data_IF_821712222554
#
_entry.id   IF_821712222554
#
_cell.length_a   1.000
_cell.length_b   1.000
_cell.length_c   1.000
_cell.angle_alpha   90.00
_cell.angle_beta   90.00
_cell.angle_gamma   90.00
#
_symmetry.space_group_name_H-M   'P 1'
#
loop_
_entity.id
_entity.type
_entity.pdbx_description
1 polymer ?
#
# COMPACT_ATOMS: atom_id res chain seq x y z
N UNK A 1 14.28 -7.87 0.84
CA UNK A 1 14.24 -7.77 -0.32
C UNK A 1 12.49 -7.08 -0.77
N UNK A 2 12.17 -6.83 -1.12
CA UNK A 2 10.70 -6.04 -1.28
C UNK A 2 9.43 -7.18 -1.53
N UNK A 3 8.81 -7.55 -0.42
CA UNK A 3 7.46 -8.32 -0.87
C UNK A 3 6.40 -7.57 -0.66
N UNK A 4 5.73 -7.69 -1.88
CA UNK A 4 4.38 -7.20 -2.47
C UNK A 4 2.94 -7.83 -2.40
N UNK A 5 1.69 -6.99 -1.37
CA UNK A 5 0.47 -7.36 -1.04
C UNK A 5 -0.22 -6.71 -1.67
N UNK A 6 -1.73 -7.10 -1.52
CA UNK A 6 -2.82 -6.23 -1.68
C UNK A 6 -3.72 -6.27 -0.30
N UNK A 7 -4.22 -5.26 -0.43
CA UNK A 7 -5.62 -5.08 0.57
C UNK A 7 -5.84 -3.73 -0.12
N UNK A 8 -7.69 -4.13 0.31
CA UNK A 8 -9.03 -3.22 0.07
C UNK A 8 -8.62 -1.76 0.24
N UNK A 9 -8.49 -1.97 1.25
CA UNK A 9 -7.93 -0.50 2.10
C UNK A 9 -7.45 -0.50 3.50
N UNK A 10 -6.72 0.64 4.25
CA UNK A 10 -6.25 -0.14 5.60
C UNK A 10 -6.65 -0.28 6.44
N UNK A 11 -7.90 -0.67 6.76
CA UNK A 11 -8.97 -1.39 8.15
C UNK A 11 -8.18 -3.09 7.94
N UNK A 12 -8.22 -3.86 6.54
CA UNK A 12 -7.18 -5.10 6.53
C UNK A 12 -6.09 -4.82 7.44
N UNK A 13 -5.13 -4.23 7.39
CA UNK A 13 -4.09 -4.33 7.75
C UNK A 13 -4.27 -4.31 9.79
N UNK A 14 -3.11 -4.69 10.24
CA UNK A 14 -2.72 -4.96 11.80
C UNK A 14 -2.61 -3.56 11.75
N UNK A 15 -3.42 -2.79 12.74
CA UNK A 15 -3.44 -1.49 13.26
C UNK A 15 -2.24 -0.60 13.63
N UNK A 16 -1.01 -1.15 13.30
CA UNK A 16 -0.16 -0.78 13.66
C UNK A 16 1.03 -0.41 12.22
N UNK A 17 0.05 -0.57 10.86
CA UNK A 17 1.11 -0.53 9.71
C UNK A 17 0.87 0.70 8.86
N UNK A 18 2.10 1.74 9.14
CA UNK A 18 2.17 3.08 8.73
C UNK A 18 1.78 3.06 6.99
N UNK A 19 1.69 3.88 6.92
CA UNK A 19 0.81 4.50 5.55
C UNK A 19 1.78 5.75 4.72
N UNK A 20 2.10 4.89 3.44
CA UNK A 20 2.54 6.52 2.88
C UNK A 20 1.66 6.69 1.69
N UNK A 21 1.38 8.32 1.90
CA UNK A 21 0.55 8.72 1.02
C UNK A 21 1.24 10.12 0.27
N UNK A 22 0.57 10.22 -1.07
CA UNK A 22 1.40 11.87 -1.84
C UNK A 22 0.26 13.00 -1.43
N UNK A 23 0.53 13.86 -1.46
CA UNK A 23 0.24 15.09 -1.85
C UNK A 23 0.40 15.97 -2.65
N UNK A 24 -0.48 16.87 -3.10
CA UNK A 24 0.40 17.75 -4.24
C UNK A 24 0.37 19.06 -3.25
N UNK A 25 1.92 19.42 -3.18
CA UNK A 25 2.22 20.73 -2.69
C UNK A 25 1.70 21.95 -3.16
N UNK A 26 1.03 23.00 -2.23
CA UNK A 26 0.47 24.46 -2.33
C UNK A 26 1.53 25.23 -3.19
N UNK A 27 3.15 24.67 -2.81
CA UNK A 27 3.78 25.45 -3.87
C UNK A 27 4.50 24.78 -5.14
N UNK A 28 4.53 25.38 -6.14
CA UNK A 28 5.01 25.27 -7.25
C UNK A 28 6.49 24.39 -7.58
N UNK A 29 7.40 25.33 -7.20
CA UNK A 29 8.62 24.94 -6.91
C UNK A 29 9.33 24.45 -5.67
N UNK A 30 10.73 23.81 -5.48
CA UNK A 30 11.46 23.90 -3.98
C UNK A 30 11.38 21.96 -4.21
N UNK A 31 11.76 21.72 -2.74
CA UNK A 31 12.00 20.03 -2.92
C UNK A 31 11.05 19.93 -1.88
N UNK A 32 10.49 18.60 -2.57
CA UNK A 32 9.46 17.46 -1.88
C UNK A 32 9.81 17.68 -0.07
N UNK A 33 8.26 17.87 0.41
CA UNK A 33 8.25 18.15 1.99
C UNK A 33 7.39 16.61 2.22
N UNK A 34 8.09 16.13 3.56
CA UNK A 34 7.52 14.98 4.20
C UNK A 34 7.28 15.49 5.57
N UNK A 35 5.65 15.21 5.57
CA UNK A 35 5.01 15.19 6.96
C UNK A 35 4.67 14.29 7.40
N UNK A 36 5.64 13.63 8.76
CA UNK A 36 5.27 12.49 9.29
C UNK A 36 3.88 12.93 10.64
N UNK A 37 2.59 12.42 10.55
CA UNK A 37 1.72 12.35 11.30
C UNK A 37 1.45 11.25 11.75
N UNK A 38 0.83 11.21 13.48
CA UNK A 38 -0.07 10.37 13.57
C UNK A 38 -1.39 10.73 14.61
N UNK A 39 -1.86 9.43 13.91
CA UNK A 39 -3.71 9.73 14.30
C UNK A 39 -4.58 8.47 14.83
N UNK A 40 -5.74 9.08 15.61
CA UNK A 40 -6.07 7.61 16.84
C UNK A 40 -7.09 7.61 15.90
N UNK A 41 -7.71 5.82 15.57
CA UNK A 41 -8.75 5.35 15.38
C UNK A 41 -9.12 4.15 16.17
N UNK A 42 -9.98 4.45 16.56
CA UNK A 42 -10.63 3.18 17.54
C UNK A 42 -9.88 2.85 18.34
N UNK A 43 -9.27 3.68 19.20
CA UNK A 43 -7.83 3.50 20.02
C UNK A 43 -6.48 2.88 20.06
N UNK A 44 -6.36 3.15 18.65
CA UNK A 44 -5.35 2.52 18.32
C UNK A 44 -4.25 3.61 17.61
N UNK A 45 -3.25 3.93 17.85
CA UNK A 45 -2.14 4.87 16.91
C UNK A 45 -1.91 4.39 15.66
N UNK A 46 -2.07 4.87 14.65
CA UNK A 46 -2.02 5.03 13.60
C UNK A 46 -1.00 5.91 12.62
N UNK A 47 0.20 5.70 12.27
CA UNK A 47 1.37 6.79 11.35
C UNK A 47 0.91 6.76 9.96
N UNK A 48 1.09 7.97 9.44
CA UNK A 48 1.49 8.40 7.87
C UNK A 48 2.43 9.01 7.59
N UNK A 49 3.09 8.68 6.38
CA UNK A 49 3.98 9.71 5.97
C UNK A 49 3.27 9.81 4.72
N UNK A 50 3.25 11.49 4.68
CA UNK A 50 2.32 12.76 3.91
C UNK A 50 3.67 13.37 3.16
N UNK A 51 3.73 13.02 1.39
CA UNK A 51 5.07 13.55 0.82
C UNK A 51 3.92 14.39 -0.14
N UNK A 52 4.84 15.43 0.43
CA UNK A 52 4.09 17.01 -0.61
C UNK A 52 4.90 16.89 -2.06
N UNK A 53 4.39 16.68 -3.30
CA UNK A 53 4.96 17.17 -3.80
C UNK A 53 4.51 18.63 -5.07
N UNK A 54 5.61 18.83 -5.16
CA UNK A 54 5.39 20.15 -5.90
C UNK A 54 5.06 19.86 -7.19
N UNK A 55 4.48 20.98 -8.12
CA UNK A 55 3.70 20.47 -9.44
C UNK A 55 5.21 20.40 -10.41
N UNK A 56 6.01 20.92 -10.25
CA UNK A 56 6.98 21.02 -11.31
C UNK A 56 7.89 19.52 -11.36
N UNK A 57 7.87 18.78 -9.90
CA UNK A 57 8.03 17.84 -9.82
C UNK A 57 7.20 16.37 -10.39
N UNK A 58 6.38 16.76 -10.17
CA UNK A 58 5.34 15.62 -10.66
C UNK A 58 5.53 14.83 -12.07
N UNK A 59 5.92 15.72 -13.00
CA UNK A 59 6.26 15.53 -14.59
C UNK A 59 7.47 14.49 -14.28
N UNK A 60 8.24 14.91 -13.86
CA UNK A 60 9.69 14.55 -13.48
C UNK A 60 10.36 13.24 -12.87
N UNK A 61 9.30 12.91 -11.88
CA UNK A 61 9.33 11.93 -10.88
C UNK A 61 10.85 12.53 -10.28
N UNK A 62 11.53 12.96 -9.97
CA UNK A 62 12.58 13.56 -9.07
C UNK A 62 11.61 13.74 -7.41
N UNK A 63 11.06 13.37 -7.39
CA UNK A 63 10.34 13.08 -5.50
C UNK A 63 10.37 12.03 -4.85
N UNK A 64 10.15 10.95 -5.92
CA UNK A 64 10.29 9.64 -5.54
C UNK A 64 11.57 9.00 -5.03
N UNK A 65 13.04 9.31 -5.52
CA UNK A 65 14.54 9.07 -4.78
C UNK A 65 13.88 9.67 -2.88
N UNK A 66 14.32 10.85 -2.91
CA UNK A 66 14.38 11.41 -1.42
C UNK A 66 12.85 10.89 -0.92
N UNK A 67 11.90 10.60 -1.33
CA UNK A 67 10.52 9.36 -0.60
C UNK A 67 11.16 8.14 -0.21
N UNK A 68 11.90 7.54 -1.37
CA UNK A 68 12.57 6.00 -0.87
C UNK A 68 13.22 6.16 0.19
N UNK A 69 14.19 7.10 0.14
CA UNK A 69 14.98 7.43 1.12
C UNK A 69 14.24 7.46 2.43
N UNK A 70 13.89 8.28 2.56
CA UNK A 70 13.05 8.97 3.74
C UNK A 70 12.32 7.15 4.22
N UNK A 71 11.52 6.48 3.24
CA UNK A 71 11.03 5.35 3.91
C UNK A 71 11.92 4.36 4.30
N UNK A 72 12.86 4.49 3.63
CA UNK A 72 14.17 3.57 4.04
C UNK A 72 14.47 4.07 5.51
N UNK A 73 15.24 5.39 5.80
CA UNK A 73 15.30 6.25 7.10
C UNK A 73 14.30 5.64 8.30
N UNK A 74 13.10 5.56 7.87
CA UNK A 74 12.34 5.51 8.96
C UNK A 74 12.02 3.82 9.29
N UNK A 75 12.95 2.89 8.75
CA UNK A 75 13.04 1.61 9.19
C UNK A 75 11.67 0.59 9.09
N UNK A 76 10.98 1.22 8.49
CA UNK A 76 9.27 0.66 8.60
C UNK A 76 9.56 -0.62 7.70
N UNK A 77 9.84 -2.31 8.39
CA UNK A 77 9.44 -3.59 8.37
C UNK A 77 8.30 -3.78 6.98
N UNK A 78 7.70 -3.10 7.57
CA UNK A 78 6.02 -3.35 6.88
C UNK A 78 5.35 -1.84 6.67
N UNK A 79 4.46 -1.22 5.41
CA UNK A 79 3.77 -0.35 5.60
C UNK A 79 2.86 -0.42 3.78
N UNK A 80 1.86 0.67 3.94
CA UNK A 80 0.71 0.77 3.01
C UNK A 80 1.68 1.72 1.93
N UNK A 81 1.38 1.48 0.58
CA UNK A 81 0.85 2.35 -0.51
C UNK A 81 -0.50 2.72 -0.46
N UNK A 82 -0.61 4.20 -0.43
CA UNK A 82 -2.05 4.76 -0.89
C UNK A 82 -2.20 5.21 -1.99
N UNK A 83 -3.02 3.90 -3.17
CA UNK A 83 -2.96 4.11 -4.41
C UNK A 83 -3.73 5.61 -5.07
N UNK A 84 -4.74 5.47 -4.64
CA UNK A 84 -5.53 6.84 -4.45
C UNK A 84 -5.08 7.84 -4.54
N UNK A 85 -4.13 8.61 -3.27
CA UNK A 85 -3.60 9.79 -3.35
C UNK A 85 -2.34 9.68 -4.14
N UNK A 86 -2.00 9.01 -4.93
CA UNK A 86 -1.02 9.09 -5.89
C UNK A 86 -1.49 9.27 -7.46
N UNK A 87 -2.69 8.24 -7.54
CA UNK A 87 -3.19 8.83 -8.80
C UNK A 87 -4.37 10.33 -8.55
N UNK A 88 -4.49 10.87 -7.54
CA UNK A 88 -5.13 12.48 -7.31
C UNK A 88 -3.81 12.84 -7.71
N UNK A 89 -2.61 12.76 -7.05
CA UNK A 89 -1.11 14.08 -6.82
C UNK A 89 -1.14 14.20 -8.31
N UNK A 90 -0.73 12.95 -9.15
CA UNK A 90 -0.45 13.23 -10.46
C UNK A 90 -1.65 13.17 -11.44
N UNK A 91 -2.43 13.77 -10.95
CA UNK A 91 -4.18 13.70 -11.94
C UNK A 91 -3.99 13.03 -13.37
N UNK A 92 -3.25 11.57 -12.80
CA UNK A 92 -4.04 10.66 -14.31
C UNK A 92 -4.24 9.48 -14.07
N UNK A 93 -4.46 8.44 -15.00
CA UNK A 93 -4.73 6.96 -14.61
C UNK A 93 -4.61 6.41 -13.05
N UNK A 94 -4.69 5.11 -12.39
CA UNK A 94 -4.10 5.01 -12.09
C UNK A 94 -2.41 4.29 -12.20
N UNK A 95 -3.06 3.40 -13.37
CA UNK A 95 -1.77 2.55 -14.13
C UNK A 95 -0.64 3.86 -14.39
N UNK A 96 -0.82 4.80 -15.10
CA UNK A 96 0.43 6.02 -15.26
C UNK A 96 0.71 6.42 -14.09
N UNK A 97 0.04 6.79 -13.19
CA UNK A 97 0.45 7.06 -11.86
C UNK A 97 1.38 6.58 -11.31
N UNK A 98 1.01 5.02 -10.87
CA UNK A 98 1.74 3.76 -10.26
C UNK A 98 2.74 3.71 -11.22
N UNK A 99 2.60 3.18 -12.41
CA UNK A 99 4.13 2.90 -13.24
C UNK A 99 4.95 4.39 -13.30
N UNK A 100 4.84 5.49 -13.10
CA UNK A 100 5.64 6.68 -12.78
C UNK A 100 6.12 7.01 -11.42
N UNK A 101 5.23 6.29 -10.52
CA UNK A 101 5.95 6.22 -9.10
C UNK A 101 6.83 5.01 -8.71
N UNK A 102 6.74 3.81 -9.18
CA UNK A 102 7.30 2.40 -9.09
C UNK A 102 8.89 2.86 -9.66
N UNK A 103 8.83 3.29 -11.01
CA UNK A 103 9.78 3.75 -11.86
C UNK A 103 11.00 4.90 -11.09
N UNK A 104 9.91 5.37 -10.09
CA UNK A 104 10.95 6.60 -9.52
C UNK A 104 11.44 5.85 -8.04
N UNK A 105 10.67 5.31 -7.61
CA UNK A 105 10.79 4.94 -6.19
C UNK A 105 11.71 3.61 -5.98
N UNK A 106 11.11 2.43 -7.06
CA UNK A 106 11.86 1.13 -6.65
C UNK A 106 13.31 1.03 -6.54
N UNK A 107 14.21 1.64 -7.96
CA UNK A 107 15.69 1.67 -7.93
C UNK A 107 16.46 2.59 -6.55
N UNK A 108 16.28 3.27 -5.60
CA UNK A 108 16.41 3.91 -4.54
C UNK A 108 15.76 3.01 -3.74
N UNK A 109 14.49 1.78 -3.57
CA UNK A 109 14.28 1.53 -2.19
C UNK A 109 14.84 -0.12 -2.19
N UNK A 110 15.64 -0.84 -1.52
CA UNK A 110 16.16 -2.01 -1.63
C UNK A 110 15.55 -2.35 -0.03
N UNK A 111 15.25 -2.35 0.62
CA UNK A 111 14.79 -2.53 2.02
C UNK A 111 14.02 -4.21 2.43
N UNK A 112 14.17 -4.77 3.67
CA UNK A 112 13.93 -5.80 3.62
C UNK A 112 12.48 -5.50 4.50
N UNK A 113 11.49 -5.43 3.34
CA UNK A 113 9.93 -4.93 3.82
C UNK A 113 9.20 -5.95 3.26
N UNK A 114 7.83 -5.28 4.04
CA UNK A 114 6.46 -6.08 2.86
C UNK A 114 5.70 -4.25 3.20
N UNK A 115 5.09 -4.29 1.69
CA UNK A 115 4.55 -3.27 1.19
C UNK A 115 3.12 -3.58 0.72
N UNK A 116 2.25 -3.17 1.33
CA UNK A 116 0.93 -3.57 1.44
C UNK A 116 0.36 -2.44 0.03
N UNK A 117 -0.52 -2.85 -1.03
CA UNK A 117 -0.65 -1.65 -2.20
C UNK A 117 -2.01 -1.78 -2.13
N UNK A 118 -2.69 -0.59 -1.80
CA UNK A 118 -4.58 -0.61 -1.69
C UNK A 118 -4.82 -0.69 -2.94
N UNK A 119 -5.86 -1.61 -3.47
CA UNK A 119 -6.19 -1.93 -4.36
C UNK A 119 -7.90 -1.15 -4.69
N UNK A 120 -7.92 -0.62 -3.15
CA UNK A 120 -9.81 -0.16 -2.97
C UNK A 120 -10.85 -1.49 -3.55
N UNK A 121 -11.95 -0.97 -3.92
CA UNK A 121 -12.97 -2.00 -4.73
C UNK A 121 -13.12 -1.88 -6.74
N UNK A 122 -12.42 -1.37 -7.46
CA UNK A 122 -12.31 -1.81 -8.77
C UNK A 122 -11.07 -1.40 -9.52
N UNK A 123 -9.94 -0.93 -8.77
CA UNK A 123 -8.54 -0.42 -9.07
C UNK A 123 -7.30 -1.93 -8.90
N UNK A 124 -8.19 -3.14 -8.40
CA UNK A 124 -6.87 -4.27 -8.02
C UNK A 124 -6.50 -4.69 -9.34
N UNK A 125 -6.97 -4.88 -10.92
CA UNK A 125 -6.24 -5.55 -12.48
C UNK A 125 -5.27 -4.23 -12.49
N UNK A 126 -5.73 -3.30 -13.12
CA UNK A 126 -5.00 -1.90 -12.59
C UNK A 126 -3.44 -2.36 -12.08
N UNK A 127 -3.65 -2.45 -11.14
CA UNK A 127 -2.82 -2.15 -9.96
C UNK A 127 -1.82 -3.72 -10.22
N UNK A 128 -2.34 -4.40 -10.18
CA UNK A 128 -1.89 -5.82 -10.46
C UNK A 128 -0.75 -5.88 -11.77
N UNK A 129 -1.46 -5.11 -12.86
CA UNK A 129 -0.40 -4.97 -14.13
C UNK A 129 0.74 -4.20 -13.77
N UNK A 130 0.71 -3.23 -12.97
CA UNK A 130 1.60 -2.13 -12.38
C UNK A 130 2.82 -3.30 -11.59
N UNK A 131 2.31 -3.64 -10.35
CA UNK A 131 3.14 -5.05 -10.03
C UNK A 131 3.67 -6.08 -10.65
N UNK A 132 3.29 -6.77 -11.79
CA UNK A 132 3.74 -7.23 -12.71
C UNK A 132 5.06 -6.43 -13.78
N UNK A 133 4.74 -5.48 -13.52
CA UNK A 133 5.94 -4.90 -14.63
C UNK A 133 6.77 -4.52 -13.81
N UNK A 134 6.67 -3.91 -12.43
CA UNK A 134 7.54 -3.51 -11.60
C UNK A 134 8.50 -4.98 -10.74
N UNK A 135 8.09 -6.05 -10.96
CA UNK A 135 8.71 -7.03 -11.10
C UNK A 135 9.59 -7.84 -11.81
N UNK A 136 9.47 -7.13 -12.86
CA UNK A 136 10.18 -7.92 -14.29
C UNK A 136 10.99 -7.22 -14.62
N UNK A 137 11.00 -5.73 -13.87
CA UNK A 137 12.10 -4.63 -13.77
C UNK A 137 13.15 -4.15 -12.91
N UNK A 138 12.63 -4.92 -11.46
CA UNK A 138 13.33 -4.75 -10.54
C UNK A 138 13.26 -5.98 -9.90
N UNK A 139 14.52 -6.77 -10.06
CA UNK A 139 14.73 -8.02 -9.08
C UNK A 139 14.31 -8.41 -7.50
N UNK A 140 14.67 -7.35 -6.54
CA UNK A 140 14.45 -6.97 -5.52
C UNK A 140 12.94 -7.20 -4.98
N UNK A 141 12.20 -6.79 -6.08
CA UNK A 141 10.64 -6.48 -5.89
C UNK A 141 9.67 -7.74 -6.55
N UNK A 142 8.94 -8.41 -5.10
CA UNK A 142 8.17 -9.83 -5.59
C UNK A 142 6.49 -9.27 -4.86
N UNK A 143 5.63 -9.98 -5.87
CA UNK A 143 4.33 -10.06 -5.61
C UNK A 143 4.15 -11.56 -4.53
N UNK A 144 4.09 -11.34 -3.49
CA UNK A 144 3.30 -13.11 -2.76
C UNK A 144 2.30 -12.93 -2.40
N UNK A 145 1.59 -13.59 -2.73
CA UNK A 145 0.28 -13.82 -2.45
C UNK A 145 -0.12 -14.13 -1.63
N UNK A 146 0.75 -14.42 -0.45
CA UNK A 146 0.84 -14.84 1.35
C UNK A 146 0.18 -13.51 1.99
N UNK A 147 0.66 -12.70 1.45
CA UNK A 147 0.56 -10.95 1.56
C UNK A 147 -0.82 -10.08 0.91
N UNK A 148 -1.94 -11.23 -0.05
CA UNK A 148 -2.67 -10.72 -0.72
C UNK A 148 -4.13 -10.61 0.19
N UNK A 149 -3.82 -9.95 1.08
CA UNK A 149 -5.23 -9.84 2.04
C UNK A 149 -6.39 -10.02 1.57
N UNK A 150 -6.55 -8.68 0.40
CA UNK A 150 -7.76 -8.61 0.08
C UNK A 150 -8.64 -9.99 -0.68
N UNK A 151 -7.38 -10.64 -1.34
CA UNK A 151 -7.80 -12.21 -2.36
C UNK A 151 -8.52 -12.92 -0.84
N UNK A 152 -7.86 -13.21 0.40
CA UNK A 152 -8.12 -13.98 1.45
C UNK A 152 -9.45 -13.55 2.03
N UNK A 153 -9.76 -12.14 2.08
CA UNK A 153 -11.24 -11.81 2.59
C UNK A 153 -12.20 -12.22 1.66
N UNK A 154 -11.77 -11.86 0.36
CA UNK A 154 -12.52 -12.29 -0.35
C UNK A 154 -12.78 -13.96 -0.72
N UNK A 155 -11.81 -15.07 -0.83
CA UNK A 155 -12.00 -16.05 -0.50
C UNK A 155 -12.72 -16.79 0.98
N UNK A 156 -12.70 -16.21 1.81
CA UNK A 156 -13.25 -16.67 3.21
C UNK A 156 -14.71 -15.83 3.02
N UNK A 157 -15.02 -14.97 2.94
CA UNK A 157 -16.39 -14.00 2.56
C UNK A 157 -17.52 -15.44 1.95
N UNK A 158 -16.85 -16.04 0.19
CA UNK A 158 -17.14 -16.86 -0.20
C UNK A 158 -17.03 -17.98 0.27
N UNK A 159 -16.11 -19.00 0.94
CA UNK A 159 -16.40 -19.98 2.14
C UNK A 159 -17.68 -19.92 3.31
N UNK A 160 -17.98 -18.84 3.42
CA UNK A 160 -19.06 -18.51 4.49
C UNK A 160 -20.36 -18.13 4.11
N UNK A 161 -20.54 -17.70 3.16
CA UNK A 161 -21.58 -17.73 1.93
C UNK A 161 -22.18 -19.17 1.57
N UNK A 162 -21.06 -19.87 0.85
CA UNK A 162 -21.07 -20.71 0.48
C UNK A 162 -21.56 -22.29 1.87
N UNK A 163 -20.78 -22.30 2.79
CA UNK A 163 -21.18 -23.15 4.22
C UNK A 163 -22.29 -23.40 4.19
N UNK A 164 -22.77 -24.53 4.90
CA UNK A 164 -24.10 -24.83 5.55
C UNK A 164 -24.23 -24.20 6.77
N UNK A 165 -25.17 -24.24 7.34
CA UNK A 165 -25.80 -23.81 8.85
C UNK A 165 -24.46 -24.65 9.69
N UNK A 166 -24.18 -25.78 9.56
CA UNK A 166 -23.25 -26.46 10.39
C UNK A 166 -22.27 -26.40 10.18
N UNK A 167 -21.27 -26.42 9.14
CA UNK A 167 -20.18 -25.43 9.08
C UNK A 167 -20.35 -23.81 9.45
N UNK A 168 -20.91 -23.07 9.22
CA UNK A 168 -21.21 -21.58 9.87
C UNK A 168 -20.80 -21.95 11.54
N UNK A 169 -20.94 -22.94 11.85
CA UNK A 169 -21.63 -23.14 13.38
C UNK A 169 -20.00 -23.83 13.73
N UNK A 170 -19.55 -24.18 13.26
CA UNK A 170 -18.08 -24.83 13.84
C UNK A 170 -16.93 -24.13 13.40
N UNK A 171 -17.40 -23.17 12.34
CA UNK A 171 -16.17 -21.94 12.16
C UNK A 171 -16.19 -21.02 13.00
N UNK A 172 -17.25 -20.67 13.25
CA UNK A 172 -17.80 -19.71 14.55
C UNK A 172 -17.16 -20.00 15.52
N UNK A 173 -17.48 -21.59 16.05
CA UNK A 173 -16.43 -22.00 17.35
C UNK A 173 -15.03 -21.98 17.27
N UNK A 174 -14.61 -22.34 16.34
CA UNK A 174 -12.78 -22.05 16.18
C UNK A 174 -12.53 -21.04 16.56
N UNK A 175 -12.77 -20.28 15.96
CA UNK A 175 -12.69 -18.61 16.13
C UNK A 175 -13.03 -18.26 17.44
N UNK A 176 -14.38 -18.21 18.17
CA UNK A 176 -14.09 -18.34 19.35
C UNK A 176 -12.87 -18.75 20.16
N UNK A 177 -12.92 -20.55 19.90
CA UNK A 177 -11.79 -20.92 20.67
C UNK A 177 -10.11 -20.16 20.38
N UNK A 178 -10.04 -19.69 19.78
CA UNK A 178 -8.75 -19.27 19.01
C UNK A 178 -8.34 -17.71 19.70
N UNK A 179 -9.80 -17.18 20.38
CA UNK A 179 -9.98 -15.88 21.13
C UNK A 179 -9.46 -15.99 22.72
N UNK A 180 -9.44 -17.21 22.99
CA UNK A 180 -9.68 -17.45 24.71
C UNK A 180 -8.57 -19.07 24.75
#
# INVERSE_FOLDING_TARGET
MVSLGFVKDARQLPLITPRVCLRRAAITHGQGSSTLSTWTHRRKRQSELRWDVPASLIASGNWAEPLAETVFRLNWTSWILCTESIKETCSASVTESLSAWGRGFWPSYTADAVVYIEVGDSMREDVYACVREWQKAYSHVTFQSAFDIDLQVKQERERWQNASTKERAAILWNRIRERF
#
